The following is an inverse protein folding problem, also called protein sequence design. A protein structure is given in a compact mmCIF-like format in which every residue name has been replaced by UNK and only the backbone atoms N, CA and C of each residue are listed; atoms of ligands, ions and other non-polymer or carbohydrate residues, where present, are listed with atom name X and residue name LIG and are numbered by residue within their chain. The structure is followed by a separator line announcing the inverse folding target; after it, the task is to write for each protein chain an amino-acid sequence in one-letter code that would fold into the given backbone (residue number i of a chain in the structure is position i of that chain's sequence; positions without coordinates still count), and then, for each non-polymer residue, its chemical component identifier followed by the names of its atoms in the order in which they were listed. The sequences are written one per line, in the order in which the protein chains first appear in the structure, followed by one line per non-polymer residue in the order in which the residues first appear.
data_IF_000907557974
#
_entry.id   IF_000907557974
#
_cell.length_a   1.000
_cell.length_b   1.000
_cell.length_c   1.000
_cell.angle_alpha   90.00
_cell.angle_beta   90.00
_cell.angle_gamma   90.00
#
_symmetry.space_group_name_H-M   'P 1'
#
loop_
_entity.id
_entity.type
_entity.pdbx_description
1 polymer ?
#
# COMPACT_ATOMS: atom_id res chain seq x y z
N UNK A 1 -26.28 10.21 -7.19
CA UNK A 1 -25.29 11.25 -8.07
C UNK A 1 -24.39 11.03 -6.79
N UNK A 2 -23.48 10.49 -8.04
CA UNK A 2 -21.96 10.55 -6.68
C UNK A 2 -21.26 12.02 -6.61
N UNK A 3 -21.73 12.29 -5.46
CA UNK A 3 -21.24 13.70 -4.84
C UNK A 3 -19.01 13.17 -4.58
N UNK A 4 -18.98 13.20 -5.84
CA UNK A 4 -17.03 13.12 -5.69
C UNK A 4 -16.73 14.53 -4.20
N UNK A 5 -15.86 14.35 -3.13
CA UNK A 5 -15.75 14.77 -2.31
C UNK A 5 -13.82 15.25 -2.50
N UNK A 6 -13.93 16.39 -2.74
CA UNK A 6 -12.53 16.77 -2.82
C UNK A 6 -11.30 16.82 -1.91
N UNK A 7 -12.50 17.20 -0.72
CA UNK A 7 -11.77 17.83 0.37
C UNK A 7 -12.07 17.18 2.14
N UNK A 8 -11.12 16.46 2.47
CA UNK A 8 -11.55 15.89 3.84
C UNK A 8 -11.02 16.70 5.27
N UNK A 9 -11.84 16.35 5.97
CA UNK A 9 -11.32 16.66 7.78
C UNK A 9 -10.54 15.22 7.81
N UNK A 10 -10.07 15.75 8.98
CA UNK A 10 -9.31 15.17 10.00
C UNK A 10 -10.27 13.17 9.68
N UNK A 11 -11.14 13.55 10.39
CA UNK A 11 -11.94 12.37 11.07
C UNK A 11 -12.63 11.26 9.36
N UNK A 12 -12.72 12.07 8.45
CA UNK A 12 -13.05 11.32 7.19
C UNK A 12 -11.47 10.77 6.07
N UNK A 13 -10.58 11.54 6.70
CA UNK A 13 -9.41 11.28 6.31
C UNK A 13 -9.21 9.88 6.81
N UNK A 14 -9.53 9.74 8.29
CA UNK A 14 -8.76 8.79 9.19
C UNK A 14 -9.91 7.80 8.25
N UNK A 15 -11.23 8.00 8.41
CA UNK A 15 -12.06 6.91 7.91
C UNK A 15 -11.94 6.50 6.28
N UNK A 16 -11.02 7.25 5.37
CA UNK A 16 -10.66 6.75 4.69
C UNK A 16 -9.66 6.26 4.30
N UNK A 17 -9.14 6.34 5.18
CA UNK A 17 -7.50 5.57 4.81
C UNK A 17 -7.58 4.00 6.02
N UNK A 18 -8.56 3.72 6.43
CA UNK A 18 -9.18 3.28 7.77
C UNK A 18 -8.14 3.29 8.84
N UNK A 19 -7.36 4.67 9.29
CA UNK A 19 -6.74 4.36 10.33
C UNK A 19 -7.37 5.42 11.74
N UNK A 20 -6.27 5.21 12.99
CA UNK A 20 -7.28 6.19 13.85
C UNK A 20 -6.55 7.57 13.11
N UNK A 21 -7.07 8.51 14.09
CA UNK A 21 -7.10 10.27 13.84
C UNK A 21 -5.83 10.52 14.29
N UNK A 22 -5.20 9.63 15.64
CA UNK A 22 -4.00 9.48 16.29
C UNK A 22 -2.89 9.36 14.85
N UNK A 23 -3.41 8.53 14.31
CA UNK A 23 -2.47 8.30 12.93
C UNK A 23 -1.96 9.40 11.94
N UNK A 24 -3.26 9.92 11.52
CA UNK A 24 -3.05 11.08 10.72
C UNK A 24 -2.75 12.26 11.11
N UNK A 25 -2.52 12.52 12.21
CA UNK A 25 -2.26 13.46 13.60
C UNK A 25 -0.17 13.53 12.94
N UNK A 26 0.20 12.15 13.73
CA UNK A 26 1.58 11.39 13.70
C UNK A 26 2.21 11.67 11.67
N UNK A 27 1.20 11.24 11.25
CA UNK A 27 1.82 11.39 9.51
C UNK A 27 1.66 13.19 9.53
N UNK A 28 0.86 13.92 9.58
CA UNK A 28 1.12 15.25 9.58
C UNK A 28 1.87 15.45 10.21
N UNK A 29 2.51 15.32 11.92
CA UNK A 29 3.66 15.60 12.29
C UNK A 29 4.92 15.35 11.36
N UNK A 30 5.00 13.81 11.05
CA UNK A 30 6.05 13.63 10.42
C UNK A 30 6.42 13.75 8.93
N UNK A 31 5.51 14.81 8.18
CA UNK A 31 5.31 15.40 6.99
C UNK A 31 5.12 14.58 5.36
N UNK A 32 4.18 12.90 6.01
CA UNK A 32 4.11 12.69 5.46
C UNK A 32 2.79 12.11 4.80
N UNK A 33 2.01 13.22 5.26
CA UNK A 33 0.60 13.99 4.42
C UNK A 33 0.79 15.12 4.83
N UNK A 34 0.37 16.30 3.34
CA UNK A 34 0.28 17.19 3.47
C UNK A 34 -1.14 18.07 4.19
N UNK A 35 -0.55 18.49 5.54
CA UNK A 35 -2.54 19.46 5.94
C UNK A 35 -2.40 20.41 5.56
N UNK A 36 -3.63 20.79 4.51
CA UNK A 36 -3.95 22.67 4.86
C UNK A 36 -4.73 23.02 5.92
N UNK A 37 -4.27 24.08 6.24
CA UNK A 37 -4.50 24.67 7.69
C UNK A 37 -5.78 25.82 6.94
N UNK A 38 -6.71 25.81 7.40
CA UNK A 38 -7.84 26.77 7.40
C UNK A 38 -8.35 27.16 8.65
N UNK A 39 -8.29 29.28 8.23
CA UNK A 39 -8.18 29.83 9.64
C UNK A 39 -7.40 29.88 10.58
N UNK A 40 -8.12 30.38 11.78
CA UNK A 40 -7.41 29.85 13.04
C UNK A 40 -6.92 28.72 13.66
N UNK A 41 -5.99 28.10 12.80
CA UNK A 41 -5.03 27.41 12.89
C UNK A 41 -5.24 25.93 13.40
N UNK A 42 -6.56 25.60 13.88
CA UNK A 42 -7.18 24.27 14.08
C UNK A 42 -7.93 23.48 13.19
N UNK A 43 -8.12 23.87 12.06
CA UNK A 43 -8.73 23.23 10.81
C UNK A 43 -7.92 22.89 10.15
N UNK A 44 -7.52 21.39 9.75
CA UNK A 44 -6.73 20.34 8.89
C UNK A 44 -7.80 20.26 8.03
N UNK A 45 -7.55 20.16 6.52
CA UNK A 45 -8.24 19.53 5.26
C UNK A 45 -6.89 19.01 4.73
N UNK A 46 -7.13 17.61 3.98
CA UNK A 46 -6.49 17.16 2.79
C UNK A 46 -7.42 16.69 1.78
N UNK A 47 -6.37 17.19 0.58
CA UNK A 47 -6.75 16.85 -0.74
C UNK A 47 -7.06 15.03 -0.92
N UNK A 48 -7.94 15.00 -1.23
CA UNK A 48 -8.21 13.33 -2.03
C UNK A 48 -6.61 12.48 -2.72
N UNK A 49 -6.24 13.74 -3.64
CA UNK A 49 -4.80 12.97 -4.26
C UNK A 49 -3.70 12.78 -3.23
N UNK A 50 -3.88 13.62 -1.89
CA UNK A 50 -2.89 13.57 -0.61
C UNK A 50 -3.01 12.24 -0.30
N UNK A 51 -3.98 11.95 -0.15
CA UNK A 51 -4.45 10.56 0.86
C UNK A 51 -4.47 9.21 0.18
N UNK A 52 -4.69 9.20 -1.72
CA UNK A 52 -4.50 8.51 -2.36
C UNK A 52 -3.24 8.05 -2.63
N UNK A 53 -1.93 9.32 -2.51
CA UNK A 53 0.08 9.54 -2.25
C UNK A 53 0.33 8.79 -0.60
N UNK A 54 -0.06 8.29 -0.02
CA UNK A 54 0.16 8.58 1.43
C UNK A 54 0.89 7.32 1.17
N UNK A 55 2.21 7.21 1.42
CA UNK A 55 3.17 6.14 1.11
C UNK A 55 3.06 4.84 2.11
N UNK A 56 1.91 3.97 1.88
CA UNK A 56 2.41 2.58 2.69
C UNK A 56 3.25 2.16 3.01
N UNK A 57 3.83 1.99 4.37
CA UNK A 57 5.09 1.63 4.95
C UNK A 57 5.72 0.03 4.18
N UNK A 58 4.54 -0.97 4.26
CA UNK A 58 4.64 -1.86 3.62
C UNK A 58 4.38 -1.90 1.89
N UNK A 59 4.32 -1.31 1.34
CA UNK A 59 4.33 -1.92 -0.23
C UNK A 59 5.53 -2.32 -0.94
N UNK A 60 5.85 -2.90 -0.72
CA UNK A 60 5.66 -4.09 -1.79
C UNK A 60 6.40 -4.19 -2.92
N UNK A 61 7.30 -2.56 -3.40
CA UNK A 61 8.25 -2.63 -4.39
C UNK A 61 9.30 -3.59 -4.10
N UNK A 62 9.79 -3.74 -2.92
CA UNK A 62 11.01 -4.83 -2.97
C UNK A 62 10.36 -6.08 -3.06
N UNK A 63 8.94 -6.10 -3.48
CA UNK A 63 8.63 -8.05 -2.88
C UNK A 63 8.85 -8.64 -5.14
N UNK A 64 8.73 -7.80 -5.66
CA UNK A 64 8.52 -8.17 -7.22
C UNK A 64 10.24 -8.57 -7.49
N UNK A 65 11.75 -8.15 -7.42
CA UNK A 65 12.63 -8.49 -7.26
C UNK A 65 12.43 -9.61 -6.16
N UNK A 66 12.44 -9.84 -4.93
CA UNK A 66 12.90 -11.01 -4.11
C UNK A 66 11.60 -12.12 -4.80
N UNK A 67 10.50 -11.72 -4.96
CA UNK A 67 9.43 -12.98 -5.62
C UNK A 67 10.17 -13.65 -6.77
N UNK A 68 10.84 -12.61 -7.59
CA UNK A 68 12.00 -13.06 -8.97
C UNK A 68 12.56 -13.84 -8.40
N UNK A 69 13.39 -13.49 -7.44
CA UNK A 69 14.63 -14.45 -6.90
C UNK A 69 14.06 -15.50 -6.02
N UNK A 70 12.70 -15.69 -5.57
CA UNK A 70 12.48 -16.82 -4.89
C UNK A 70 11.46 -17.84 -6.17
N UNK A 71 11.58 -17.09 -7.68
CA UNK A 71 11.07 -17.74 -8.39
C UNK A 71 11.57 -18.97 -9.35
N UNK A 72 11.48 -20.17 -8.94
CA UNK A 72 12.27 -21.49 -9.77
C UNK A 72 12.85 -21.01 -11.34
N UNK A 73 12.52 -19.71 -12.21
CA UNK A 73 13.22 -19.27 -13.05
C UNK A 73 14.35 -18.75 -12.93
N UNK A 74 14.95 -18.54 -11.68
CA UNK A 74 15.83 -17.32 -11.33
C UNK A 74 17.19 -18.36 -10.69
N UNK A 75 16.62 -19.94 -10.28
CA UNK A 75 17.56 -20.75 -9.36
C UNK A 75 17.43 -21.97 -10.77
N UNK A 76 18.43 -22.53 -11.17
CA UNK A 76 18.69 -23.57 -11.96
C UNK A 76 18.65 -25.00 -11.32
N UNK A 77 19.39 -24.84 -10.05
CA UNK A 77 19.14 -26.16 -8.99
C UNK A 77 17.58 -26.28 -8.53
N UNK A 78 16.95 -25.13 -8.27
CA UNK A 78 15.20 -25.62 -7.91
C UNK A 78 14.47 -25.90 -9.36
N UNK A 79 15.04 -25.18 -10.72
CA UNK A 79 14.29 -25.82 -11.51
C UNK A 79 14.25 -27.26 -11.89
N UNK A 80 15.73 -27.86 -11.72
CA UNK A 80 16.15 -29.31 -11.67
C UNK A 80 15.13 -30.21 -10.62
N UNK A 81 15.23 -29.89 -9.49
CA UNK A 81 14.21 -30.34 -8.30
C UNK A 81 12.94 -30.58 -8.35
N UNK A 82 12.23 -29.75 -9.38
CA UNK A 82 10.77 -29.52 -9.53
C UNK A 82 10.56 -30.20 -10.78
N UNK A 83 11.25 -30.89 -11.63
CA UNK A 83 11.25 -31.56 -12.55
C UNK A 83 11.25 -33.19 -12.07
N UNK A 84 10.98 -33.73 -11.75
CA UNK A 84 11.10 -35.16 -11.13
C UNK A 84 9.82 -35.73 -11.48
N UNK A 85 10.52 -36.45 -12.29
CA UNK A 85 9.36 -37.92 -12.55
C UNK A 85 8.30 -38.16 -11.42
N UNK A 86 8.11 -37.94 -10.67
CA UNK A 86 6.98 -38.34 -9.45
C UNK A 86 6.14 -37.23 -9.72
N UNK A 87 6.51 -36.03 -9.87
CA UNK A 87 5.19 -35.10 -10.33
C UNK A 87 4.53 -34.99 -11.23
N UNK A 88 4.94 -35.56 -12.70
CA UNK A 88 4.55 -36.13 -14.05
C UNK A 88 3.75 -36.94 -13.73
N UNK A 89 3.38 -37.86 -12.79
CA UNK A 89 2.15 -38.47 -12.15
C UNK A 89 1.10 -37.41 -11.84
N UNK A 90 0.89 -36.12 -11.69
CA UNK A 90 -0.17 -34.91 -11.89
C UNK A 90 -1.04 -34.76 -13.26
N UNK A 91 0.31 -34.46 -13.80
CA UNK A 91 0.09 -34.13 -15.34
C UNK A 91 -0.80 -34.78 -16.31
N UNK A 92 -1.29 -35.71 -16.01
CA UNK A 92 -2.12 -36.94 -16.74
C UNK A 92 -3.30 -37.58 -16.20
N UNK A 93 -3.98 -36.14 -15.31
CA UNK A 93 -5.09 -36.49 -15.28
C UNK A 93 -5.74 -34.73 -15.97
#
# INVERSE_FOLDING_TARGET
MVIVKEWFTVGEAAEYLCVSKRTIYKLTKEGRLPAFRIGKERHRRFRREDLNNVPRVGEETANLEVLLKLSAKADPVLAEAWDNEKDAAYDRI
#
